data_IF_229596248988
#
_entry.id   IF_229596248988
#
_cell.length_a   1.000
_cell.length_b   1.000
_cell.length_c   1.000
_cell.angle_alpha   90.00
_cell.angle_beta   90.00
_cell.angle_gamma   90.00
#
_symmetry.space_group_name_H-M   'P 1'
#
loop_
_entity.id
_entity.type
_entity.pdbx_description
1 polymer ?
#
# COMPACT_ATOMS: atom_id res chain seq x y z
N UNK A 1 -12.27 1.31 -12.81
CA UNK A 1 -11.09 2.77 -12.77
C UNK A 1 -9.92 2.12 -12.23
N UNK A 2 -8.61 2.93 -13.20
CA UNK A 2 -7.45 1.90 -12.82
C UNK A 2 -7.17 3.01 -12.13
N UNK A 3 -6.20 2.72 -10.65
CA UNK A 3 -5.61 3.69 -9.79
C UNK A 3 -4.05 3.39 -10.27
N UNK A 4 -3.17 4.53 -10.97
CA UNK A 4 -2.20 4.38 -11.18
C UNK A 4 -1.08 5.68 -10.77
N UNK A 5 0.05 5.33 -10.55
CA UNK A 5 1.36 6.38 -10.55
C UNK A 5 1.65 7.15 -11.06
N UNK A 6 2.21 8.41 -10.45
CA UNK A 6 2.38 9.51 -10.96
C UNK A 6 3.13 9.54 -12.93
N UNK A 7 3.66 8.51 -12.81
CA UNK A 7 4.12 7.57 -14.08
C UNK A 7 3.55 6.70 -14.93
N UNK A 8 2.09 6.85 -15.09
CA UNK A 8 1.05 6.17 -15.60
C UNK A 8 1.31 4.67 -15.12
N UNK A 9 2.13 3.84 -14.23
CA UNK A 9 2.06 2.77 -13.84
C UNK A 9 0.98 2.57 -13.19
N UNK A 10 -0.33 0.97 -13.39
CA UNK A 10 -1.11 0.86 -12.77
C UNK A 10 -1.30 -0.12 -11.72
N UNK A 11 -1.75 0.55 -10.43
CA UNK A 11 -1.16 0.01 -9.32
C UNK A 11 -2.34 -0.93 -8.25
N UNK A 12 -3.74 -0.74 -9.25
CA UNK A 12 -4.94 -1.12 -8.77
C UNK A 12 -5.76 -1.27 -9.73
N UNK A 13 -6.65 -2.04 -10.11
CA UNK A 13 -8.06 -2.24 -10.82
C UNK A 13 -9.21 -1.54 -10.27
N UNK A 14 -8.92 -0.83 -8.57
CA UNK A 14 -10.16 -0.15 -8.53
C UNK A 14 -10.10 0.63 -6.83
N UNK A 15 -11.06 0.86 -5.79
CA UNK A 15 -10.36 1.04 -4.64
C UNK A 15 -11.43 0.90 -3.90
N UNK A 16 -11.20 0.77 -2.38
CA UNK A 16 -12.40 0.55 -1.65
C UNK A 16 -13.18 1.84 -1.16
N UNK A 17 -11.57 2.73 -0.80
CA UNK A 17 -12.16 4.08 -0.07
C UNK A 17 -11.03 4.98 0.26
N UNK A 18 -11.09 6.41 0.41
CA UNK A 18 -10.07 7.09 1.15
C UNK A 18 -9.93 7.57 2.45
N UNK A 19 -8.41 7.01 3.21
CA UNK A 19 -8.55 6.77 4.37
C UNK A 19 -7.61 8.08 5.06
N UNK A 20 -7.94 8.53 6.07
CA UNK A 20 -7.26 9.91 6.38
C UNK A 20 -6.80 9.07 7.66
N UNK A 21 -5.09 9.36 7.88
CA UNK A 21 -4.83 9.19 8.93
C UNK A 21 -3.97 10.39 9.37
N UNK A 22 -3.00 10.79 10.28
CA UNK A 22 -2.19 11.90 11.21
C UNK A 22 -1.09 12.22 10.11
N UNK A 23 -0.78 11.30 8.78
CA UNK A 23 0.13 11.37 7.88
C UNK A 23 -0.33 12.07 6.34
N UNK A 24 -1.53 12.10 6.57
CA UNK A 24 -2.61 12.25 5.16
C UNK A 24 -3.41 11.58 4.76
N UNK A 25 -3.38 11.30 3.22
CA UNK A 25 -4.70 10.73 2.69
C UNK A 25 -4.12 9.58 2.10
N UNK A 26 -4.70 8.17 2.19
CA UNK A 26 -4.64 6.78 1.84
C UNK A 26 -5.45 6.08 0.92
N UNK A 27 -5.11 5.63 -0.09
CA UNK A 27 -5.97 5.03 -0.64
C UNK A 27 -6.30 3.28 -0.14
N UNK A 28 -7.28 2.85 0.34
CA UNK A 28 -7.45 1.56 0.28
C UNK A 28 -8.01 0.56 -0.71
N UNK A 29 -7.06 -0.42 -0.77
CA UNK A 29 -7.48 -1.38 -1.79
C UNK A 29 -7.46 -2.79 -1.40
N UNK A 30 -8.33 -3.76 -1.23
CA UNK A 30 -8.51 -5.26 -1.01
C UNK A 30 -6.96 -6.04 -1.99
N UNK A 31 -7.23 -6.84 -2.00
CA UNK A 31 -5.94 -8.15 -1.69
C UNK A 31 -5.83 -7.58 -3.54
N UNK A 32 -7.16 -8.12 -3.75
CA UNK A 32 -7.88 -8.88 -5.24
C UNK A 32 -8.04 -7.37 -6.13
N UNK A 33 -7.85 -6.35 -5.81
CA UNK A 33 -7.86 -4.70 -6.09
C UNK A 33 -5.96 -4.82 -6.79
N UNK A 34 -5.68 -5.04 -5.88
CA UNK A 34 -3.56 -4.85 -6.10
C UNK A 34 -3.02 -5.96 -7.73
N UNK A 35 -2.09 -4.90 -8.12
CA UNK A 35 -1.62 -5.77 -9.60
C UNK A 35 -0.37 -5.87 -8.75
N UNK A 36 -0.55 -7.24 -8.45
CA UNK A 36 0.75 -8.10 -7.83
C UNK A 36 2.46 -7.24 -8.88
N UNK A 37 2.03 -8.14 -10.03
CA UNK A 37 3.31 -7.84 -10.94
C UNK A 37 3.85 -6.15 -11.28
N UNK A 38 3.13 -5.59 -10.97
CA UNK A 38 3.44 -3.95 -10.89
C UNK A 38 4.25 -3.52 -9.64
N UNK A 39 4.36 -4.43 -8.96
CA UNK A 39 4.92 -4.28 -7.25
C UNK A 39 5.94 -5.36 -6.58
N UNK A 40 6.89 -4.74 -6.20
CA UNK A 40 7.86 -5.84 -5.34
C UNK A 40 8.35 -5.73 -4.04
N UNK A 41 8.76 -6.36 -3.06
CA UNK A 41 9.19 -6.23 -1.51
C UNK A 41 10.60 -5.69 -2.18
N UNK A 42 10.64 -4.60 -1.29
CA UNK A 42 12.44 -4.59 -1.16
C UNK A 42 13.30 -5.09 -0.05
N UNK A 43 14.33 -5.09 -0.66
CA UNK A 43 15.55 -6.12 -0.17
C UNK A 43 15.44 -5.87 1.75
N UNK A 44 15.69 -4.33 1.97
CA UNK A 44 15.43 -3.91 3.24
C UNK A 44 14.34 -4.02 4.20
N UNK A 45 12.78 -4.95 3.21
CA UNK A 45 11.66 -4.84 3.94
C UNK A 45 11.51 -6.44 4.29
N UNK A 46 12.22 -7.31 3.82
CA UNK A 46 12.22 -8.94 3.93
C UNK A 46 12.39 -9.40 5.75
N UNK A 47 12.47 -8.73 6.69
CA UNK A 47 12.75 -8.72 7.58
C UNK A 47 11.72 -8.97 8.45
N UNK A 48 10.32 -8.21 8.25
CA UNK A 48 8.91 -8.02 8.33
C UNK A 48 8.09 -9.21 7.81
N UNK A 49 9.03 -9.82 7.19
CA UNK A 49 8.52 -11.66 6.73
C UNK A 49 9.04 -12.55 7.73
N UNK A 50 9.71 -12.33 8.72
CA UNK A 50 10.54 -13.26 9.55
C UNK A 50 9.14 -13.60 10.69
N UNK A 51 8.91 -14.69 11.04
CA UNK A 51 8.54 -15.77 12.38
C UNK A 51 8.80 -14.78 13.58
N UNK A 52 10.61 -14.54 14.04
CA UNK A 52 10.76 -13.12 15.14
C UNK A 52 10.39 -12.21 15.21
N UNK A 53 9.29 -11.32 14.00
CA UNK A 53 9.17 -10.07 14.47
C UNK A 53 7.45 -10.30 14.18
N UNK A 54 6.96 -11.72 14.04
CA UNK A 54 5.39 -11.92 13.12
C UNK A 54 4.61 -10.49 13.93
N UNK A 55 4.54 -11.00 15.55
CA UNK A 55 3.73 -10.44 16.21
C UNK A 55 4.37 -8.74 16.60
N UNK A 56 5.42 -8.01 16.22
CA UNK A 56 5.83 -6.68 15.97
C UNK A 56 5.43 -5.80 15.24
N UNK A 57 5.30 -6.69 13.92
CA UNK A 57 5.35 -5.91 12.46
C UNK A 57 3.85 -5.59 12.15
N UNK A 58 3.64 -4.39 11.86
CA UNK A 58 2.35 -3.57 11.58
C UNK A 58 1.40 -3.92 10.18
N UNK A 59 3.12 -3.79 9.31
CA UNK A 59 2.42 -3.90 7.81
C UNK A 59 3.68 -4.56 6.82
N UNK A 60 3.56 -5.35 6.07
CA UNK A 60 4.81 -5.75 5.03
C UNK A 60 4.39 -3.97 3.90
N UNK A 61 5.99 -3.93 3.73
CA UNK A 61 6.26 -3.10 2.39
C UNK A 61 6.47 -3.19 1.68
N UNK A 62 6.14 -2.48 0.71
CA UNK A 62 6.36 -3.01 -1.01
C UNK A 62 6.03 -1.74 -2.10
N UNK A 63 6.88 -1.16 -3.17
CA UNK A 63 7.17 -0.93 -4.14
C UNK A 63 7.05 -0.86 -5.59
N UNK A 64 6.46 0.38 -6.33
CA UNK A 64 6.15 0.02 -7.48
C UNK A 64 7.30 0.01 -8.32
N UNK A 65 6.87 -1.23 -9.31
CA UNK A 65 8.44 -1.26 -10.32
C UNK A 65 8.06 0.00 -11.19
N UNK A 66 8.29 0.92 -10.52
CA UNK A 66 8.75 2.46 -11.80
C UNK A 66 9.29 3.52 -10.90
N UNK A 67 9.84 4.52 -12.02
CA UNK A 67 10.75 5.88 -11.21
C UNK A 67 9.67 6.52 -10.12
N UNK A 68 8.89 6.10 -10.10
CA UNK A 68 7.42 7.19 -8.53
C UNK A 68 8.11 6.42 -7.40
N UNK A 69 8.63 4.93 -7.50
CA UNK A 69 9.01 4.40 -6.34
C UNK A 69 7.62 4.33 -4.95
N UNK A 70 6.62 4.10 -5.71
CA UNK A 70 5.72 4.40 -4.66
C UNK A 70 5.59 3.56 -3.45
N UNK A 71 5.27 3.75 -2.28
CA UNK A 71 5.03 2.71 -1.04
C UNK A 71 3.65 2.20 -1.20
N UNK A 72 3.85 0.91 -1.21
CA UNK A 72 2.45 0.16 -0.65
C UNK A 72 2.73 -0.94 0.17
N UNK A 73 1.55 -0.66 1.19
CA UNK A 73 1.54 -1.29 2.70
C UNK A 73 0.78 -2.07 2.63
N UNK A 74 0.71 -3.67 3.11
CA UNK A 74 0.07 -4.39 3.30
C UNK A 74 -0.71 -4.55 5.06
N UNK A 75 -1.58 -4.38 5.24
CA UNK A 75 -2.06 -3.97 6.88
C UNK A 75 -1.82 -5.70 7.49
N UNK A 76 -0.76 -5.73 8.57
CA UNK A 76 -1.25 -6.84 9.46
C UNK A 76 -1.82 -6.68 10.79
N UNK A 77 -1.86 -5.63 11.46
CA UNK A 77 -2.37 -4.86 12.89
C UNK A 77 -2.97 -4.07 12.59
N UNK A 78 -4.15 -3.76 13.54
CA UNK A 78 -4.68 -2.70 13.62
C UNK A 78 -3.79 -1.39 14.39
N UNK A 79 -3.75 0.03 14.17
CA UNK A 79 -2.93 1.28 14.68
C UNK A 79 -4.53 2.32 15.37
N UNK A 80 -4.21 2.88 16.15
CA UNK A 80 -5.05 3.84 16.58
C UNK A 80 -5.22 5.25 16.10
N UNK A 81 -4.31 5.46 15.13
CA UNK A 81 -4.34 6.82 14.48
C UNK A 81 -4.81 6.96 13.06
N UNK A 82 -5.47 5.69 12.58
CA UNK A 82 -6.26 5.64 11.26
C UNK A 82 -6.85 4.48 11.53
N UNK A 83 -8.13 4.64 10.56
CA UNK A 83 -9.04 3.50 10.14
C UNK A 83 -8.82 2.53 9.34
N UNK A 84 -7.35 1.91 9.73
CA UNK A 84 -6.81 0.73 8.83
C UNK A 84 -7.06 -0.46 9.05
N UNK A 85 -7.61 -1.37 8.37
CA UNK A 85 -7.87 -2.65 8.84
C UNK A 85 -7.14 -3.85 8.31
N UNK A 86 -7.04 -4.77 8.89
CA UNK A 86 -6.08 -5.79 8.79
C UNK A 86 -6.13 -6.84 7.63
N UNK A 87 -5.01 -6.80 6.72
CA UNK A 87 -5.74 -7.63 5.00
C UNK A 87 -5.31 -6.65 4.01
N UNK A 88 -6.20 -5.24 4.60
CA UNK A 88 -6.15 -4.40 3.49
C UNK A 88 -5.00 -3.66 3.02
N UNK A 89 -4.43 -3.23 1.62
CA UNK A 89 -3.77 -2.22 1.03
C UNK A 89 -3.32 -0.61 0.93
N UNK A 90 -2.60 -0.11 1.28
CA UNK A 90 -2.74 1.64 1.19
C UNK A 90 -1.41 1.87 0.67
N UNK A 91 -1.85 2.86 -0.44
CA UNK A 91 -1.02 3.83 -0.43
C UNK A 91 -1.28 4.93 -0.76
N UNK A 92 -0.38 5.97 -0.52
CA UNK A 92 -0.21 7.22 -0.33
C UNK A 92 -0.99 7.90 -2.08
N UNK A 93 -2.08 9.33 -1.53
CA UNK A 93 -3.11 9.47 -2.73
C UNK A 93 -1.57 10.53 -3.82
N UNK A 94 -0.56 10.63 -2.44
CA UNK A 94 0.81 12.23 -3.48
C UNK A 94 1.62 11.22 -4.26
N UNK A 95 1.14 9.77 -4.24
CA UNK A 95 2.14 8.99 -5.36
C UNK A 95 1.29 8.64 -6.25
N UNK A 96 0.36 8.67 -6.63
CA UNK A 96 -0.67 8.89 -7.68
C UNK A 96 -1.15 9.53 -8.46
N UNK A 97 -1.80 9.16 -9.43
CA UNK A 97 -2.21 10.15 -10.18
C UNK A 97 -3.79 10.66 -9.81
N UNK A 98 -4.24 12.06 -10.07
CA UNK A 98 -5.50 11.88 -9.93
C UNK A 98 -6.66 11.29 -9.76
N UNK A 99 -7.26 10.58 -8.63
CA UNK A 99 -8.74 9.82 -8.75
C UNK A 99 -9.51 10.53 -8.47
N UNK A 100 -10.31 10.65 -10.18
CA UNK A 100 -11.83 11.45 -10.11
C UNK A 100 -12.51 10.41 -10.12
#
# INVERSE_FOLDING_TARGET
MQIKTKRGLPIATGYTRIVHGDRGSYIEFTEEQVIQDNIYMPTHAYWRLEPAYADRVFYTEYRSHCGTNAKLYRQKRLVGYADYKVGMWYVSVEDMEKVE
#
